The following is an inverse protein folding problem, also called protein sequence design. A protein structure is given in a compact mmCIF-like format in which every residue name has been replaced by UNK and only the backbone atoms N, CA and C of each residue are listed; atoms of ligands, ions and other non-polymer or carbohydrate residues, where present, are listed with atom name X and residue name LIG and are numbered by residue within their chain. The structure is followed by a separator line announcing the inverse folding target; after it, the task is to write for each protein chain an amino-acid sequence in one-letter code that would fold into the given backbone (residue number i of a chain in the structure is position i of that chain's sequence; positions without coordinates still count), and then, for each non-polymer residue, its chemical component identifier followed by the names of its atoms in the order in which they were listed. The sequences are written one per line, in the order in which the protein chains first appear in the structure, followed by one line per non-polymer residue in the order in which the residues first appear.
data_IF_957212583382
#
_entry.id   IF_957212583382
#
_cell.length_a   1.000
_cell.length_b   1.000
_cell.length_c   1.000
_cell.angle_alpha   90.00
_cell.angle_beta   90.00
_cell.angle_gamma   90.00
#
_symmetry.space_group_name_H-M   'P 1'
#
loop_
_entity.id
_entity.type
_entity.pdbx_description
1 polymer ?
#
# COMPACT_ATOMS: atom_id res chain seq x y z
N UNK A 1 6.93 -3.52 26.33
CA UNK A 1 7.23 -2.52 25.02
C UNK A 1 6.47 -2.76 24.19
N UNK A 2 5.53 -1.97 23.33
CA UNK A 2 4.74 -2.37 22.22
C UNK A 2 5.46 -2.69 20.94
N UNK A 3 5.75 -3.51 20.45
CA UNK A 3 6.06 -3.94 19.04
C UNK A 3 5.88 -3.00 18.38
N UNK A 4 6.78 -2.44 17.84
CA UNK A 4 6.53 -0.85 16.95
C UNK A 4 7.63 -1.55 15.55
N UNK A 5 6.95 -1.90 14.28
CA UNK A 5 7.56 -1.93 12.97
C UNK A 5 8.17 -0.62 12.22
N UNK A 6 9.56 -0.54 11.74
CA UNK A 6 9.70 0.90 11.48
C UNK A 6 8.86 1.26 9.93
N UNK A 7 8.99 2.90 10.42
CA UNK A 7 7.67 2.73 8.93
C UNK A 7 8.42 2.93 7.58
N UNK A 8 10.08 2.51 7.55
CA UNK A 8 10.45 1.93 6.23
C UNK A 8 9.95 0.59 6.00
N UNK A 9 9.82 -0.02 6.87
CA UNK A 9 9.36 -1.63 6.72
C UNK A 9 7.62 -1.58 6.61
N UNK A 10 7.09 -0.75 6.66
CA UNK A 10 5.46 -0.92 6.90
C UNK A 10 5.31 -0.19 5.49
N UNK A 11 6.38 1.04 5.12
CA UNK A 11 6.04 1.52 3.93
C UNK A 11 6.42 0.52 2.27
N UNK A 12 7.27 -0.83 3.39
CA UNK A 12 7.67 -2.19 2.15
C UNK A 12 6.86 -2.74 2.19
N UNK A 13 5.88 -3.37 3.45
CA UNK A 13 4.97 -4.07 3.26
C UNK A 13 3.73 -3.61 2.15
N UNK A 14 3.48 -2.03 2.45
CA UNK A 14 2.59 -1.51 1.50
C UNK A 14 2.82 -1.37 -0.16
N UNK A 15 4.12 -1.26 -0.31
CA UNK A 15 4.83 -1.46 -1.93
C UNK A 15 3.84 -2.72 -2.45
N UNK A 16 4.26 -3.59 -1.38
CA UNK A 16 4.16 -5.17 -2.04
C UNK A 16 2.28 -5.23 -1.92
N UNK A 17 1.94 -4.88 -0.75
CA UNK A 17 0.12 -4.68 -1.06
C UNK A 17 -0.35 -4.40 -1.98
N UNK A 18 0.06 -3.08 -2.38
CA UNK A 18 -0.32 -2.12 -3.23
C UNK A 18 0.09 -2.88 -5.24
N UNK A 19 1.27 -3.73 -5.23
CA UNK A 19 1.19 -4.09 -6.79
C UNK A 19 2.46 -2.87 -6.93
N UNK A 20 3.10 -2.87 -5.81
CA UNK A 20 3.68 -1.04 -6.44
C UNK A 20 5.34 -1.42 -6.16
N UNK A 21 5.89 -2.99 -6.02
CA UNK A 21 7.29 -2.97 -5.60
C UNK A 21 8.50 -2.34 -6.76
N UNK A 22 8.17 -2.53 -7.62
CA UNK A 22 9.18 -1.75 -8.74
C UNK A 22 9.61 -0.06 -8.63
N UNK A 23 8.57 0.38 -8.04
CA UNK A 23 8.75 2.00 -7.24
C UNK A 23 9.47 1.97 -5.68
N UNK A 24 9.52 0.99 -5.13
CA UNK A 24 9.83 0.82 -3.92
C UNK A 24 11.62 1.39 -4.07
N UNK A 25 12.31 0.36 -5.17
CA UNK A 25 13.71 0.61 -5.45
C UNK A 25 13.57 2.33 -5.90
N UNK A 26 12.98 2.40 -6.48
CA UNK A 26 12.89 3.97 -7.56
C UNK A 26 12.99 4.95 -6.43
N UNK A 27 11.71 4.99 -5.43
CA UNK A 27 11.96 5.73 -3.98
C UNK A 27 13.48 6.17 -3.43
N UNK A 28 14.38 5.20 -3.46
CA UNK A 28 15.49 5.51 -2.74
C UNK A 28 16.01 5.58 -1.76
N UNK A 29 15.03 4.79 -0.83
CA UNK A 29 14.54 4.44 0.48
C UNK A 29 15.82 4.24 1.82
N UNK A 30 17.01 3.85 0.97
CA UNK A 30 17.69 3.53 2.00
C UNK A 30 18.92 5.36 2.19
N UNK A 31 18.48 5.66 1.57
CA UNK A 31 19.14 7.00 2.52
C UNK A 31 17.69 7.69 3.88
N UNK A 32 16.88 6.46 4.03
CA UNK A 32 15.87 6.96 4.68
C UNK A 32 15.62 6.30 5.93
N UNK A 33 16.72 5.35 6.49
CA UNK A 33 17.02 4.36 7.22
C UNK A 33 16.69 4.82 8.76
N UNK A 34 17.02 5.99 9.16
CA UNK A 34 17.16 6.76 10.31
C UNK A 34 15.90 8.02 10.51
N UNK A 35 14.73 7.51 9.75
CA UNK A 35 13.67 8.51 9.65
C UNK A 35 12.42 7.65 9.92
N UNK A 36 12.03 8.48 11.69
CA UNK A 36 11.23 7.35 12.10
C UNK A 36 9.77 8.52 12.10
N UNK A 37 9.84 9.39 11.80
CA UNK A 37 8.91 10.27 11.77
C UNK A 37 8.50 10.39 10.57
N UNK A 38 6.57 10.19 10.61
CA UNK A 38 5.97 10.17 9.51
C UNK A 38 5.92 11.02 8.55
N UNK A 39 5.04 12.04 8.73
CA UNK A 39 5.49 13.52 7.48
C UNK A 39 6.52 13.46 6.96
N UNK A 40 7.50 13.65 7.26
CA UNK A 40 9.22 13.80 7.48
C UNK A 40 9.68 12.56 6.03
N UNK A 41 9.31 11.38 6.90
CA UNK A 41 9.48 10.14 5.95
C UNK A 41 9.15 10.16 4.38
N UNK A 42 7.51 10.36 4.51
CA UNK A 42 6.46 9.93 3.39
C UNK A 42 6.55 11.50 2.73
N UNK A 43 7.24 12.66 2.86
CA UNK A 43 7.39 13.84 2.31
C UNK A 43 8.81 13.84 1.24
N UNK A 44 9.96 12.94 1.82
CA UNK A 44 11.12 12.48 1.35
C UNK A 44 10.66 11.80 0.41
N UNK A 45 9.42 10.54 0.34
CA UNK A 45 9.45 9.65 -0.47
C UNK A 45 8.60 10.48 -1.53
N UNK A 46 7.40 11.29 -1.29
CA UNK A 46 7.05 12.50 -2.61
C UNK A 46 8.21 13.20 -2.77
N UNK A 47 9.00 14.05 -2.39
CA UNK A 47 10.00 14.55 -3.29
C UNK A 47 10.95 13.70 -4.00
N UNK A 48 10.97 12.18 -3.53
CA UNK A 48 12.05 11.09 -4.29
C UNK A 48 11.03 10.76 -5.72
N UNK A 49 10.18 10.31 -5.24
CA UNK A 49 8.98 9.97 -6.21
C UNK A 49 8.97 11.16 -7.72
N UNK A 50 8.53 12.29 -6.89
CA UNK A 50 8.13 13.22 -7.99
C UNK A 50 9.65 14.48 -8.74
N UNK A 51 10.19 14.14 -8.19
CA UNK A 51 11.85 14.84 -9.27
C UNK A 51 11.97 13.87 -10.41
N UNK A 52 12.28 12.73 -10.79
CA UNK A 52 12.02 12.23 -11.82
C UNK A 52 10.74 12.39 -12.66
N UNK A 53 10.04 12.48 -12.06
CA UNK A 53 8.60 13.21 -12.80
C UNK A 53 8.24 14.34 -13.49
N UNK A 54 9.10 15.10 -13.03
CA UNK A 54 9.23 16.96 -12.91
C UNK A 54 10.79 17.08 -13.83
N UNK A 55 11.56 16.16 -14.63
CA UNK A 55 12.58 16.58 -15.20
C UNK A 55 11.60 15.42 -16.70
N UNK A 56 10.34 14.92 -16.31
CA UNK A 56 10.41 14.15 -17.46
C UNK A 56 9.29 15.19 -18.05
N UNK A 57 8.77 15.94 -17.58
CA UNK A 57 7.00 16.54 -17.09
C UNK A 57 6.05 15.82 -16.74
N UNK A 58 5.08 16.65 -15.82
CA UNK A 58 4.20 16.45 -15.29
C UNK A 58 3.19 15.47 -16.15
N UNK A 59 2.33 14.45 -15.96
CA UNK A 59 1.04 14.12 -17.02
C UNK A 59 0.49 15.26 -17.27
N UNK A 60 -0.25 15.21 -18.44
CA UNK A 60 -1.05 15.94 -18.88
C UNK A 60 -2.50 15.46 -19.56
N UNK A 61 -3.65 15.95 -19.78
CA UNK A 61 -4.73 15.19 -20.07
C UNK A 61 -5.72 16.15 -20.73
N UNK A 62 -5.99 15.65 -22.11
CA UNK A 62 -6.84 16.27 -22.80
C UNK A 62 -8.37 16.64 -21.99
N UNK A 63 -8.71 17.96 -21.86
CA UNK A 63 -9.78 18.51 -21.29
C UNK A 63 -10.61 19.23 -22.78
N UNK A 64 -11.82 18.63 -23.12
CA UNK A 64 -12.80 19.31 -24.08
C UNK A 64 -13.01 20.68 -23.40
N UNK A 65 -12.88 21.40 -24.25
CA UNK A 65 -13.38 23.19 -24.06
C UNK A 65 -14.53 23.45 -25.09
N UNK A 66 -15.72 24.42 -24.65
CA UNK A 66 -16.00 25.12 -25.61
C UNK A 66 -16.13 26.62 -25.27
N UNK A 67 -15.00 27.47 -26.00
CA UNK A 67 -14.89 28.92 -26.16
C UNK A 67 -15.46 29.61 -27.31
N UNK A 68 -15.54 31.07 -26.89
CA UNK A 68 -15.87 32.11 -27.93
C UNK A 68 -14.44 32.91 -28.53
N UNK A 69 -14.00 32.39 -29.45
CA UNK A 69 -12.86 32.50 -30.32
C UNK A 69 -13.03 33.40 -31.45
N UNK A 70 -11.99 34.36 -31.85
CA UNK A 70 -12.19 35.29 -33.06
C UNK A 70 -11.06 34.03 -33.97
N UNK A 71 -10.49 33.45 -33.50
CA UNK A 71 -10.15 32.27 -34.49
C UNK A 71 -10.44 31.04 -34.46
N UNK A 72 -10.81 30.17 -35.51
CA UNK A 72 -11.43 28.74 -35.65
C UNK A 72 -10.40 27.61 -34.70
N UNK A 73 -10.24 26.88 -33.96
CA UNK A 73 -9.74 26.29 -32.98
C UNK A 73 -10.73 24.81 -32.98
N UNK A 74 -10.25 23.54 -33.39
CA UNK A 74 -10.71 22.55 -33.28
C UNK A 74 -12.24 22.67 -34.17
N UNK A 75 -13.16 21.96 -33.50
CA UNK A 75 -14.61 21.78 -33.81
C UNK A 75 -15.50 23.06 -33.89
N UNK A 76 -16.02 23.53 -34.80
CA UNK A 76 -17.21 24.92 -34.81
C UNK A 76 -18.60 24.00 -34.47
N UNK A 77 -18.70 24.92 -33.22
CA UNK A 77 -20.08 24.78 -32.74
C UNK A 77 -21.10 26.13 -33.42
N UNK A 78 -21.56 25.95 -34.63
CA UNK A 78 -22.41 26.84 -35.07
C UNK A 78 -23.82 26.84 -34.55
N UNK A 79 -24.03 25.87 -33.46
CA UNK A 79 -25.23 26.11 -32.88
C UNK A 79 -25.32 27.02 -31.67
N UNK A 80 -24.39 27.19 -31.52
CA UNK A 80 -23.86 28.23 -29.87
C UNK A 80 -23.82 29.55 -30.47
N UNK A 81 -22.99 29.30 -31.88
CA UNK A 81 -22.46 30.78 -32.30
C UNK A 81 -23.68 31.20 -33.12
N UNK A 82 -24.62 30.47 -33.69
CA UNK A 82 -25.30 30.99 -34.12
C UNK A 82 -26.77 31.84 -32.85
N UNK A 83 -27.05 30.86 -32.33
CA UNK A 83 -28.16 31.20 -30.86
C UNK A 83 -27.47 32.88 -30.25
N UNK A 84 -26.16 32.85 -29.81
CA UNK A 84 -25.30 33.85 -29.23
C UNK A 84 -25.51 34.99 -29.89
N UNK A 85 -25.32 34.77 -31.50
CA UNK A 85 -25.14 35.96 -32.67
C UNK A 85 -23.60 36.09 -32.35
N UNK A 86 -22.50 35.88 -31.65
CA UNK A 86 -21.33 35.95 -31.91
C UNK A 86 -20.31 36.11 -32.74
N UNK A 87 -20.75 35.70 -34.22
CA UNK A 87 -20.33 36.29 -35.53
C UNK A 87 -20.58 37.78 -35.86
N UNK A 88 -21.72 37.59 -35.52
CA UNK A 88 -22.31 39.24 -35.91
C UNK A 88 -22.09 39.98 -35.62
N UNK A 89 -21.94 39.94 -34.44
CA UNK A 89 -21.59 40.72 -32.94
C UNK A 89 -20.33 41.55 -32.43
N UNK A 90 -19.83 40.14 -32.65
CA UNK A 90 -18.49 40.28 -31.88
C UNK A 90 -17.25 39.74 -32.79
N UNK A 91 -17.51 38.94 -34.08
CA UNK A 91 -16.92 38.48 -34.36
C UNK A 91 -15.91 37.43 -33.96
N UNK A 92 -16.76 36.73 -33.05
CA UNK A 92 -16.09 35.33 -32.90
C UNK A 92 -17.02 33.97 -33.15
N UNK A 93 -16.59 32.97 -32.65
CA UNK A 93 -17.10 31.60 -32.91
C UNK A 93 -16.92 30.79 -31.78
N UNK A 94 -18.16 30.15 -31.61
CA UNK A 94 -17.96 28.87 -30.42
C UNK A 94 -16.76 27.55 -31.66
N UNK A 95 -15.93 27.25 -30.37
CA UNK A 95 -15.41 26.27 -31.00
C UNK A 95 -15.04 25.23 -29.62
N UNK A 96 -15.68 23.49 -30.19
CA UNK A 96 -14.88 22.77 -29.11
C UNK A 96 -14.03 22.55 -29.94
N UNK A 97 -12.90 22.35 -28.92
CA UNK A 97 -11.38 21.92 -28.84
C UNK A 97 -10.48 21.22 -27.73
N UNK A 98 -10.01 20.15 -27.74
CA UNK A 98 -9.14 19.76 -26.25
C UNK A 98 -8.04 20.36 -26.41
N UNK A 99 -7.80 20.86 -25.38
CA UNK A 99 -6.46 21.26 -24.49
C UNK A 99 -5.54 20.52 -23.81
N UNK A 100 -4.69 20.47 -23.86
CA UNK A 100 -3.69 19.83 -23.48
C UNK A 100 -2.88 20.37 -22.15
N UNK A 101 -3.43 20.26 -20.73
CA UNK A 101 -3.91 21.08 -19.99
C UNK A 101 -2.67 19.80 -18.57
N UNK A 102 -2.08 20.40 -17.93
CA UNK A 102 -1.43 20.01 -16.65
C UNK A 102 -2.75 19.70 -15.20
N UNK A 103 -3.69 20.57 -15.44
CA UNK A 103 -4.89 20.61 -14.52
C UNK A 103 -5.38 20.04 -14.35
N UNK A 104 -5.40 18.57 -14.23
CA UNK A 104 -5.70 17.52 -13.86
C UNK A 104 -6.00 16.86 -12.32
N UNK A 105 -6.75 15.66 -11.93
CA UNK A 105 -6.95 15.84 -10.48
C UNK A 105 -6.15 15.16 -10.00
N UNK A 106 -4.96 14.40 -10.55
CA UNK A 106 -3.78 13.68 -10.27
C UNK A 106 -2.71 15.24 -9.77
N UNK A 107 -2.60 15.95 -10.40
CA UNK A 107 -1.89 17.16 -10.32
C UNK A 107 -2.34 18.12 -8.91
N UNK A 108 -3.60 18.40 -9.13
CA UNK A 108 -4.59 18.87 -8.21
C UNK A 108 -4.31 18.18 -6.74
N UNK A 109 -4.39 16.82 -6.44
CA UNK A 109 -4.30 16.20 -5.44
C UNK A 109 -2.83 16.40 -4.49
N UNK A 110 -2.02 16.15 -5.68
CA UNK A 110 -0.20 16.39 -5.49
C UNK A 110 -0.08 17.95 -4.48
N UNK A 111 -0.15 18.78 -5.35
CA UNK A 111 -0.15 20.42 -4.91
C UNK A 111 -1.02 20.41 -3.80
N UNK A 112 -2.36 20.08 -3.54
CA UNK A 112 -2.85 20.59 -2.22
C UNK A 112 -1.92 18.90 -1.08
N UNK A 113 -1.79 18.56 -1.37
CA UNK A 113 -1.13 17.68 -0.32
C UNK A 113 0.10 18.56 0.28
N UNK A 114 1.07 18.67 -1.13
CA UNK A 114 2.16 19.64 -0.67
C UNK A 114 1.95 21.15 -0.19
N UNK A 115 0.64 21.61 -0.53
CA UNK A 115 0.58 23.05 -0.12
C UNK A 115 -0.08 22.64 1.75
N UNK A 116 -0.82 21.13 1.54
CA UNK A 116 -1.00 21.19 3.34
C UNK A 116 -0.22 20.50 4.30
N UNK A 117 0.96 19.92 3.70
CA UNK A 117 2.36 19.59 4.33
C UNK A 117 2.81 21.04 4.79
N UNK A 118 2.90 21.99 3.69
CA UNK A 118 3.83 22.98 3.70
C UNK A 118 2.95 23.73 4.89
N UNK A 119 1.98 24.04 5.48
CA UNK A 119 1.17 25.10 6.24
C UNK A 119 0.66 23.95 7.48
N UNK A 120 0.55 23.18 7.70
CA UNK A 120 0.60 22.16 8.94
C UNK A 120 1.97 21.92 9.75
N UNK A 121 1.52 22.47 10.98
CA UNK A 121 2.23 22.67 12.14
C UNK A 121 2.90 21.37 12.41
N UNK A 122 2.81 20.45 12.00
CA UNK A 122 2.47 19.08 12.57
C UNK A 122 4.34 18.68 11.92
N UNK A 123 4.08 18.68 10.43
CA UNK A 123 5.63 19.09 10.22
C UNK A 123 6.75 19.92 10.62
N UNK A 124 6.67 20.60 11.64
CA UNK A 124 7.37 21.79 12.05
C UNK A 124 7.68 20.86 13.31
N UNK A 125 6.83 20.37 13.79
CA UNK A 125 7.04 20.02 15.21
C UNK A 125 8.24 18.22 15.15
N UNK A 126 7.99 17.66 14.19
CA UNK A 126 8.67 16.46 13.58
C UNK A 126 10.24 16.82 13.61
N UNK A 127 10.10 18.13 12.37
CA UNK A 127 11.42 18.83 11.92
C UNK A 127 11.88 19.17 13.05
N UNK A 128 11.83 19.71 14.04
CA UNK A 128 11.96 20.38 14.90
C UNK A 128 12.99 19.11 15.98
N UNK A 129 12.32 17.86 15.77
CA UNK A 129 13.05 16.37 16.41
C UNK A 129 14.04 16.15 15.94
N UNK A 130 13.79 16.02 14.48
CA UNK A 130 15.01 16.12 14.12
C UNK A 130 16.30 16.80 13.80
N UNK A 131 17.96 16.60 13.43
CA UNK A 131 18.48 17.54 12.92
C UNK A 131 18.03 18.50 12.31
N UNK A 132 18.49 19.63 12.72
CA UNK A 132 18.15 21.15 12.25
C UNK A 132 18.64 21.56 11.31
N UNK A 133 19.34 21.00 10.49
CA UNK A 133 19.81 21.04 8.52
C UNK A 133 19.26 20.24 8.33
N UNK A 134 18.80 19.15 8.33
CA UNK A 134 18.17 18.04 7.50
C UNK A 134 16.40 18.86 7.28
N UNK A 135 15.91 19.05 8.25
CA UNK A 135 14.89 19.92 8.04
C UNK A 135 14.57 21.25 7.85
N UNK A 136 15.59 22.09 7.59
CA UNK A 136 15.43 23.07 6.67
C UNK A 136 15.35 22.81 5.09
N UNK A 137 16.71 21.52 5.41
CA UNK A 137 16.71 21.39 3.86
C UNK A 137 15.30 20.42 3.20
N UNK A 138 14.32 19.85 3.67
CA UNK A 138 12.95 19.11 3.48
C UNK A 138 12.21 20.89 2.92
N UNK A 139 11.97 21.25 3.83
CA UNK A 139 10.78 22.32 3.54
C UNK A 139 11.48 23.35 2.12
N UNK A 140 12.71 23.47 2.09
CA UNK A 140 12.80 24.14 0.74
C UNK A 140 12.94 23.17 -0.08
N UNK A 141 13.29 22.00 -0.29
CA UNK A 141 12.81 21.18 -1.35
C UNK A 141 11.45 20.98 -1.86
N UNK A 142 10.21 20.56 -0.43
CA UNK A 142 8.96 20.88 -0.95
C UNK A 142 8.70 22.48 -1.58
N UNK A 143 9.12 23.30 -1.20
CA UNK A 143 8.94 24.83 -1.85
C UNK A 143 8.80 24.76 -3.43
N UNK A 144 9.95 23.90 -3.57
CA UNK A 144 11.04 23.60 -5.25
C UNK A 144 10.01 23.50 -5.89
N UNK A 145 9.26 21.99 -5.31
CA UNK A 145 8.40 21.22 -5.90
C UNK A 145 7.18 21.68 -6.10
N UNK A 146 6.72 22.70 -5.13
CA UNK A 146 5.29 22.95 -5.11
C UNK A 146 5.38 24.01 -6.24
N UNK A 147 6.10 24.94 -6.74
CA UNK A 147 6.60 26.31 -7.14
C UNK A 147 6.56 25.41 -8.97
N UNK A 148 6.70 24.05 -9.19
CA UNK A 148 6.48 23.98 -10.55
C UNK A 148 5.12 23.35 -10.93
N UNK A 149 3.96 23.52 -9.74
CA UNK A 149 2.65 23.34 -9.83
C UNK A 149 1.93 24.64 -10.02
N UNK A 150 2.47 25.72 -10.63
CA UNK A 150 2.08 27.01 -10.24
C UNK A 150 0.74 27.16 -11.21
N UNK A 151 0.33 26.25 -12.03
CA UNK A 151 -0.93 26.30 -13.42
C UNK A 151 -1.85 25.41 -13.16
N UNK A 152 -2.16 24.50 -11.47
CA UNK A 152 -2.23 23.76 -11.16
C UNK A 152 -3.35 24.43 -9.72
N UNK A 153 -4.52 24.05 -10.09
CA UNK A 153 -5.64 24.50 -8.74
C UNK A 153 -5.12 24.26 -7.82
N UNK A 154 -6.00 24.82 -6.75
CA UNK A 154 -5.80 23.78 -5.12
C UNK A 154 -7.18 23.27 -5.12
N UNK A 155 -7.41 22.08 -4.81
CA UNK A 155 -9.20 21.37 -4.56
C UNK A 155 -9.16 21.07 -2.93
N UNK A 156 -10.76 20.75 -2.34
CA UNK A 156 -10.47 20.27 -1.41
C UNK A 156 -10.59 18.65 -1.42
N UNK A 157 -9.69 18.38 -0.40
CA UNK A 157 -9.19 16.86 -0.27
C UNK A 157 -10.81 16.44 0.25
N UNK A 158 -11.02 15.08 -0.19
CA UNK A 158 -11.91 14.44 0.70
C UNK A 158 -11.80 13.07 -0.18
N UNK A 159 -11.80 11.91 0.90
CA UNK A 159 -11.63 10.68 0.31
C UNK A 159 -12.41 9.66 -0.85
N UNK A 160 -13.57 10.65 -0.99
CA UNK A 160 -14.14 10.57 -2.30
C UNK A 160 -13.35 10.75 -3.65
N UNK A 161 -12.46 11.27 -4.00
CA UNK A 161 -11.64 11.94 -4.51
C UNK A 161 -10.82 10.94 -5.07
N UNK A 162 -9.82 10.34 -3.63
CA UNK A 162 -8.56 9.45 -4.33
C UNK A 162 -9.14 8.54 -5.30
N UNK A 163 -10.50 8.20 -4.88
CA UNK A 163 -11.14 6.75 -5.40
C UNK A 163 -11.57 7.28 -7.17
N UNK A 164 -11.78 8.39 -7.29
CA UNK A 164 -12.02 9.01 -8.67
C UNK A 164 -10.68 9.22 -9.38
N UNK A 165 -9.70 9.01 -8.95
CA UNK A 165 -8.32 8.98 -9.89
C UNK A 165 -8.33 7.65 -10.70
N UNK A 166 -8.49 8.02 -12.37
CA UNK A 166 -8.04 6.89 -13.42
C UNK A 166 -6.63 7.03 -13.30
N UNK A 167 -6.50 5.53 -13.39
CA UNK A 167 -4.98 4.96 -13.29
C UNK A 167 -4.63 4.30 -14.95
N UNK A 168 -3.99 4.88 -15.68
CA UNK A 168 -3.60 4.32 -16.96
C UNK A 168 -2.37 3.20 -17.11
N UNK A 169 -1.54 2.43 -17.95
CA UNK A 169 -0.76 1.55 -17.38
C UNK A 169 0.95 2.88 -17.56
N UNK A 170 0.65 3.72 -18.57
CA UNK A 170 1.52 4.59 -18.87
C UNK A 170 1.95 5.50 -17.35
N UNK A 171 0.76 5.28 -16.67
CA UNK A 171 0.62 6.67 -15.03
C UNK A 171 1.39 5.62 -13.94
N UNK A 172 1.66 4.76 -13.85
CA UNK A 172 1.89 3.72 -12.77
C UNK A 172 2.65 4.91 -11.50
N UNK A 173 3.23 5.33 -12.00
CA UNK A 173 4.40 6.66 -10.64
C UNK A 173 3.11 7.03 -10.20
N UNK A 174 1.87 7.93 -10.95
CA UNK A 174 1.18 8.68 -9.93
C UNK A 174 0.45 7.95 -9.04
N UNK A 175 0.01 6.41 -9.46
CA UNK A 175 -0.55 5.58 -8.37
C UNK A 175 0.37 5.17 -6.84
N UNK A 176 1.55 5.55 -6.99
CA UNK A 176 2.40 5.68 -5.66
C UNK A 176 2.23 6.67 -4.94
N UNK A 177 2.33 7.80 -5.62
CA UNK A 177 2.07 9.71 -5.29
C UNK A 177 0.89 9.63 -4.81
N UNK A 178 -0.24 9.38 -5.33
CA UNK A 178 -1.92 9.22 -5.05
C UNK A 178 -1.76 8.61 -3.95
N UNK A 179 -1.43 7.67 -3.72
CA UNK A 179 -1.45 6.71 -2.33
C UNK A 179 -0.69 7.09 -0.96
N UNK A 180 0.05 7.58 -1.09
CA UNK A 180 1.23 8.46 -0.35
C UNK A 180 0.79 9.69 -0.29
N UNK A 181 -0.01 10.54 -1.04
CA UNK A 181 -0.81 11.77 -0.71
C UNK A 181 -2.05 11.30 0.33
N UNK A 182 -2.83 9.93 -0.11
CA UNK A 182 -3.80 9.34 0.94
C UNK A 182 -3.50 9.13 2.09
N UNK A 183 -2.68 8.50 2.02
CA UNK A 183 -1.84 7.96 3.61
C UNK A 183 -1.65 10.07 4.27
N UNK A 184 -1.11 10.51 3.74
CA UNK A 184 -1.24 11.97 4.56
C UNK A 184 -2.45 12.68 4.74
N UNK A 185 -3.18 12.38 3.96
CA UNK A 185 -4.39 13.14 3.76
C UNK A 185 -5.17 12.43 5.23
N UNK A 186 -5.40 11.79 5.04
CA UNK A 186 -5.79 10.57 6.55
C UNK A 186 -4.96 10.98 7.71
N UNK A 187 -3.95 11.11 7.79
CA UNK A 187 -3.20 11.34 8.98
C UNK A 187 -3.44 12.84 9.06
N UNK A 188 -3.05 13.68 8.88
CA UNK A 188 -3.63 15.07 8.90
C UNK A 188 -4.87 15.46 9.47
N UNK A 189 -6.11 14.76 8.81
CA UNK A 189 -7.36 14.85 9.46
C UNK A 189 -7.59 14.45 10.72
N UNK A 190 -6.68 13.25 11.17
CA UNK A 190 -7.00 12.54 12.07
C UNK A 190 -6.23 13.92 13.47
N UNK A 191 -5.08 14.20 13.22
CA UNK A 191 -4.15 15.41 13.65
C UNK A 191 -4.90 16.78 13.83
N UNK A 192 -6.00 16.91 13.46
CA UNK A 192 -6.82 18.39 13.38
C UNK A 192 -7.59 18.16 14.30
N UNK A 193 -8.30 16.55 14.83
CA UNK A 193 -9.54 16.44 15.35
C UNK A 193 -8.99 15.91 16.70
N UNK A 194 -7.48 15.35 17.06
CA UNK A 194 -7.24 14.90 18.39
C UNK A 194 -5.71 15.21 17.92
N UNK A 195 -4.66 15.06 19.11
CA UNK A 195 -2.96 15.31 18.65
C UNK A 195 -2.94 13.95 18.48
N UNK A 196 -3.30 12.83 17.85
CA UNK A 196 -2.86 11.75 17.63
C UNK A 196 -2.39 11.54 16.03
N UNK A 197 -1.65 10.48 15.97
CA UNK A 197 -1.03 10.62 14.61
C UNK A 197 -1.86 9.13 14.34
N UNK A 198 -2.36 8.89 13.43
CA UNK A 198 -2.97 7.88 12.58
C UNK A 198 -2.05 6.61 11.74
N UNK A 199 -0.64 7.14 11.67
CA UNK A 199 0.55 6.00 11.58
C UNK A 199 0.59 4.99 12.78
N UNK A 200 0.03 6.03 14.08
CA UNK A 200 0.21 5.19 15.20
C UNK A 200 -0.97 4.40 15.19
N UNK A 201 -2.01 4.95 15.12
CA UNK A 201 -3.44 4.62 15.27
C UNK A 201 -3.18 3.20 14.23
N UNK A 202 -2.68 3.08 13.31
CA UNK A 202 -2.62 2.26 12.16
C UNK A 202 -2.11 1.16 12.19
N UNK A 203 -0.91 1.64 13.11
CA UNK A 203 0.34 0.89 13.73
C UNK A 203 -0.22 -0.17 15.52
N UNK A 204 -1.32 0.29 16.13
CA UNK A 204 -2.05 -0.12 16.76
C UNK A 204 -3.35 -0.80 16.92
N UNK A 205 -3.42 -0.43 15.36
CA UNK A 205 -4.89 -1.47 15.06
C UNK A 205 -5.05 -2.71 14.25
N UNK A 206 -4.64 -3.71 15.20
CA UNK A 206 -4.55 -5.28 15.18
C UNK A 206 -4.83 -5.98 13.84
N UNK A 207 -6.08 -5.19 13.48
CA UNK A 207 -6.43 -5.84 12.44
C UNK A 207 -6.21 -5.91 10.89
N UNK A 208 -5.65 -3.99 10.84
CA UNK A 208 -5.16 -3.35 9.90
C UNK A 208 -3.63 -4.00 9.69
N UNK A 209 -2.93 -4.12 10.84
CA UNK A 209 -1.79 -5.00 10.89
C UNK A 209 -1.83 -6.29 10.08
N UNK A 210 -3.22 -7.10 10.45
CA UNK A 210 -2.96 -8.59 10.11
C UNK A 210 -2.82 -8.59 8.52
N UNK A 211 -4.17 -7.70 8.37
CA UNK A 211 -4.42 -7.31 6.60
C UNK A 211 -2.82 -7.50 6.02
N UNK A 212 -2.27 -6.44 6.68
CA UNK A 212 -1.22 -5.62 5.78
C UNK A 212 -0.22 -6.99 5.85
N UNK A 213 0.39 -7.25 6.37
CA UNK A 213 1.03 -8.76 6.76
C UNK A 213 0.94 -9.78 5.59
N UNK A 214 -0.59 -10.14 5.96
CA UNK A 214 -1.19 -11.72 4.95
C UNK A 214 -0.43 -11.02 3.67
N UNK A 215 -1.43 -9.71 2.98
CA UNK A 215 -1.13 -9.30 1.89
C UNK A 215 0.34 -9.42 1.28
N UNK A 216 0.91 -8.92 2.37
CA UNK A 216 2.57 -8.50 2.64
C UNK A 216 2.89 -10.03 2.09
N UNK A 217 2.69 -10.95 3.08
CA UNK A 217 3.93 -12.60 2.89
C UNK A 217 2.93 -12.69 1.24
N UNK A 218 1.67 -12.87 1.26
CA UNK A 218 0.99 -13.30 -0.07
C UNK A 218 1.59 -13.12 -1.52
N UNK A 219 1.90 -11.49 -1.05
CA UNK A 219 2.42 -10.70 -2.41
C UNK A 219 3.52 -10.85 -2.72
N UNK A 220 4.51 -10.74 -1.47
CA UNK A 220 6.05 -11.26 -1.63
C UNK A 220 6.06 -12.60 -2.88
N UNK A 221 5.53 -13.76 -2.42
CA UNK A 221 5.21 -14.93 -3.01
C UNK A 221 5.05 -14.78 -4.22
N UNK A 222 3.43 -13.87 -4.09
CA UNK A 222 3.08 -14.08 -6.09
C UNK A 222 4.31 -13.53 -6.97
N UNK A 223 4.94 -12.24 -6.22
CA UNK A 223 5.94 -11.75 -7.08
C UNK A 223 7.66 -12.34 -7.42
N UNK A 224 8.22 -13.03 -6.15
CA UNK A 224 9.15 -13.64 -6.06
C UNK A 224 9.13 -15.22 -6.78
N UNK A 225 7.73 -15.95 -6.36
CA UNK A 225 7.90 -17.53 -6.78
C UNK A 225 6.68 -17.65 -7.10
N UNK A 226 6.22 -16.83 -8.50
CA UNK A 226 5.36 -17.42 -9.09
C UNK A 226 5.33 -18.18 -9.88
N UNK A 227 6.21 -19.66 -9.90
CA UNK A 227 6.19 -21.02 -9.85
C UNK A 227 5.84 -22.03 -9.05
N UNK A 228 5.50 -21.41 -7.69
CA UNK A 228 4.99 -21.98 -6.48
C UNK A 228 2.91 -21.14 -6.61
N UNK A 229 2.65 -20.81 -7.58
CA UNK A 229 1.24 -20.28 -7.88
C UNK A 229 0.34 -19.53 -6.34
N UNK A 230 1.23 -18.58 -5.37
CA UNK A 230 1.11 -18.18 -4.65
C UNK A 230 -0.49 -17.53 -4.52
N UNK A 231 -1.89 -18.17 -3.45
CA UNK A 231 -2.73 -18.10 -3.85
C UNK A 231 -2.99 -17.94 -2.39
N UNK A 232 -4.88 -17.45 -2.44
CA UNK A 232 -5.57 -18.11 -1.29
C UNK A 232 -6.73 -19.09 -1.95
N UNK A 233 -6.88 -20.07 -0.65
CA UNK A 233 -7.36 -21.15 -1.59
C UNK A 233 -8.87 -21.46 -0.90
N UNK A 234 -9.76 -22.03 -0.92
CA UNK A 234 -10.74 -22.58 0.01
C UNK A 234 -10.79 -23.91 -0.50
N UNK A 235 -10.53 -24.40 0.68
CA UNK A 235 -10.76 -25.66 1.52
C UNK A 235 -12.16 -25.82 1.38
N UNK A 236 -12.54 -27.08 0.97
CA UNK A 236 -14.41 -27.03 1.16
C UNK A 236 -14.18 -28.75 2.45
N UNK A 237 -15.10 -28.88 3.46
CA UNK A 237 -14.79 -29.55 4.21
C UNK A 237 -15.47 -30.53 3.95
N UNK A 238 -14.94 -31.79 4.75
CA UNK A 238 -14.77 -33.17 4.03
C UNK A 238 -16.34 -33.88 5.35
N UNK A 239 -17.28 -33.05 5.56
CA UNK A 239 -18.17 -33.49 6.41
C UNK A 239 -19.01 -34.33 5.41
N UNK A 240 -19.61 -35.39 6.17
CA UNK A 240 -20.87 -36.27 4.73
C UNK A 240 -21.88 -35.47 5.98
N UNK A 241 -22.75 -34.95 5.02
CA UNK A 241 -24.57 -34.46 5.99
C UNK A 241 -25.62 -33.53 5.26
N UNK A 242 -26.52 -33.40 5.83
CA UNK A 242 -26.98 -32.34 4.97
C UNK A 242 -26.82 -30.53 5.52
N UNK A 243 -27.36 -29.88 4.54
CA UNK A 243 -27.43 -28.21 4.81
C UNK A 243 -25.60 -27.94 4.94
N UNK A 244 -24.36 -28.68 4.08
CA UNK A 244 -23.35 -28.40 4.04
C UNK A 244 -23.13 -26.27 3.63
N UNK A 245 -23.83 -25.80 3.45
CA UNK A 245 -24.04 -24.47 3.06
C UNK A 245 -24.05 -23.67 4.06
N UNK A 246 -24.39 -24.11 5.33
CA UNK A 246 -24.35 -22.95 6.46
C UNK A 246 -22.73 -23.37 7.19
N UNK A 247 -21.93 -24.46 6.95
CA UNK A 247 -20.48 -24.44 7.34
C UNK A 247 -19.68 -23.13 6.96
N UNK A 248 -18.56 -22.66 7.87
CA UNK A 248 -17.76 -21.78 7.75
C UNK A 248 -17.15 -22.34 6.45
N UNK A 249 -16.82 -20.85 5.42
CA UNK A 249 -15.96 -20.84 4.61
C UNK A 249 -14.34 -21.31 5.24
N UNK A 250 -13.55 -22.09 4.55
CA UNK A 250 -12.16 -22.06 5.01
C UNK A 250 -11.55 -21.67 4.41
N UNK A 251 -10.89 -20.69 4.31
CA UNK A 251 -10.38 -19.92 3.33
C UNK A 251 -8.48 -19.46 3.63
N UNK A 252 -7.56 -20.21 2.98
CA UNK A 252 -5.91 -20.13 3.88
C UNK A 252 -5.40 -18.49 3.12
N UNK A 253 -4.74 -18.08 3.92
CA UNK A 253 -4.27 -16.79 3.99
C UNK A 253 -3.17 -16.96 2.69
N UNK A 254 -2.36 -17.43 2.59
CA UNK A 254 -1.22 -18.06 1.43
C UNK A 254 -1.62 -20.06 1.36
N UNK A 255 -1.69 -20.59 0.36
CA UNK A 255 -1.44 -21.62 -0.16
C UNK A 255 -0.47 -21.21 -1.98
N UNK A 256 0.95 -22.24 -1.38
CA UNK A 256 1.76 -22.79 -1.82
C UNK A 256 1.63 -24.08 -2.76
N UNK A 257 1.71 -24.50 -3.78
CA UNK A 257 2.82 -25.70 -4.58
C UNK A 257 3.79 -25.94 -5.11
N UNK A 258 4.53 -26.69 -4.40
CA UNK A 258 5.65 -26.60 -4.81
C UNK A 258 5.68 -28.33 -6.08
N UNK A 259 5.52 -28.14 -7.21
CA UNK A 259 5.03 -28.80 -8.37
C UNK A 259 6.63 -30.44 -8.18
N UNK A 260 7.79 -29.35 -7.99
CA UNK A 260 9.27 -29.81 -7.91
C UNK A 260 9.74 -31.15 -7.05
N UNK A 261 9.23 -30.56 -5.62
CA UNK A 261 9.43 -31.05 -4.51
C UNK A 261 8.02 -31.77 -4.23
N UNK A 262 7.06 -32.09 -4.78
CA UNK A 262 5.60 -32.24 -4.69
C UNK A 262 5.02 -31.71 -3.11
N UNK A 263 5.48 -30.95 -2.82
CA UNK A 263 5.08 -30.44 -1.49
C UNK A 263 3.91 -29.16 -1.85
N UNK A 264 3.28 -29.41 -0.54
CA UNK A 264 1.70 -28.47 -0.72
C UNK A 264 2.25 -27.52 0.32
N UNK A 265 1.87 -26.40 0.49
CA UNK A 265 2.36 -25.40 1.90
C UNK A 265 0.65 -24.58 2.10
N UNK A 266 0.77 -24.48 3.30
CA UNK A 266 -0.53 -23.63 3.60
C UNK A 266 0.31 -22.94 4.48
N UNK A 267 -0.17 -21.65 4.69
CA UNK A 267 0.94 -20.39 5.40
C UNK A 267 -0.58 -19.89 5.82
N UNK A 268 -0.88 -19.94 7.35
CA UNK A 268 -1.42 -18.87 7.96
C UNK A 268 -0.62 -18.15 9.04
N UNK A 269 -1.01 -16.62 8.57
CA UNK A 269 -0.24 -15.53 9.25
C UNK A 269 -1.05 -14.91 10.23
N UNK A 270 -0.52 -14.24 11.56
CA UNK A 270 -1.01 -13.84 12.69
C UNK A 270 -0.27 -12.68 12.67
N UNK A 271 -0.76 -11.51 12.90
CA UNK A 271 -0.18 -10.28 13.47
C UNK A 271 -0.99 -10.23 15.49
N UNK A 272 -0.32 -10.72 15.99
CA UNK A 272 -0.41 -10.37 17.04
C UNK A 272 1.00 -9.68 18.20
N UNK A 273 1.09 -9.27 19.52
CA UNK A 273 1.49 -8.82 20.38
C UNK A 273 2.31 -9.80 20.52
N UNK A 274 2.16 -10.87 21.36
CA UNK A 274 2.92 -12.30 21.20
C UNK A 274 2.47 -13.42 20.84
N UNK A 275 3.66 -13.60 20.67
CA UNK A 275 3.21 -14.99 19.47
C UNK A 275 3.18 -16.42 20.24
N UNK A 276 2.90 -15.98 21.57
CA UNK A 276 2.75 -17.36 22.43
C UNK A 276 1.96 -16.86 23.91
N UNK A 277 1.38 -17.46 24.26
CA UNK A 277 0.88 -17.33 25.97
C UNK A 277 1.16 -17.46 26.83
N UNK A 278 1.61 -16.72 27.88
CA UNK A 278 1.96 -17.50 28.99
C UNK A 278 0.94 -17.33 30.01
N UNK A 279 0.79 -18.98 30.57
CA UNK A 279 0.10 -18.42 31.59
C UNK A 279 0.79 -19.77 33.00
N UNK A 280 0.68 -19.28 33.97
CA UNK A 280 1.70 -20.32 35.01
C UNK A 280 2.85 -20.74 34.75
N UNK A 281 3.83 -19.71 34.33
CA UNK A 281 5.02 -19.54 33.99
C UNK A 281 5.64 -21.03 33.06
N UNK A 282 4.71 -21.24 32.17
CA UNK A 282 4.87 -22.00 30.99
C UNK A 282 4.55 -21.14 29.48
N UNK A 283 5.69 -21.11 28.58
CA UNK A 283 4.86 -19.89 27.58
C UNK A 283 4.13 -21.00 26.29
N UNK A 284 3.26 -21.18 25.77
CA UNK A 284 2.75 -22.19 25.24
C UNK A 284 1.95 -21.24 23.73
N UNK A 285 1.94 -22.13 22.30
CA UNK A 285 1.16 -21.44 21.49
C UNK A 285 0.15 -21.16 21.43
N UNK A 286 -0.43 -20.33 20.49
CA UNK A 286 -2.17 -20.34 20.63
C UNK A 286 -2.46 -21.53 20.10
N UNK A 287 -3.33 -22.23 20.65
CA UNK A 287 -4.34 -23.07 20.15
C UNK A 287 -5.16 -23.29 19.12
N UNK A 288 -6.05 -21.57 19.03
CA UNK A 288 -6.85 -21.41 18.22
C UNK A 288 -6.09 -21.29 16.87
N UNK A 289 -5.10 -20.86 16.68
CA UNK A 289 -4.43 -20.59 15.26
C UNK A 289 -3.63 -22.02 14.78
N UNK A 290 -3.42 -22.56 15.62
CA UNK A 290 -3.49 -24.13 15.61
C UNK A 290 -4.12 -25.19 14.85
N UNK A 291 -5.22 -25.05 15.85
CA UNK A 291 -6.69 -25.71 14.95
C UNK A 291 -7.12 -25.08 14.18
N UNK A 292 -6.83 -23.67 13.61
CA UNK A 292 -7.20 -23.18 12.07
C UNK A 292 -6.46 -23.87 11.23
N UNK A 293 -4.74 -23.91 11.28
CA UNK A 293 -4.41 -24.87 10.23
C UNK A 293 -4.53 -26.17 10.45
N UNK A 294 -4.67 -26.58 11.36
CA UNK A 294 -4.69 -28.14 11.56
C UNK A 294 -5.99 -28.57 10.99
N UNK A 295 -6.94 -27.61 10.84
CA UNK A 295 -8.04 -27.62 10.28
C UNK A 295 -8.37 -27.90 8.93
N UNK A 296 -7.27 -26.81 8.43
CA UNK A 296 -7.15 -26.47 6.62
C UNK A 296 -6.13 -28.22 6.31
N UNK A 297 -5.19 -28.32 7.17
CA UNK A 297 -4.22 -29.49 6.77
C UNK A 297 -4.78 -30.77 6.07
N UNK A 298 -6.18 -31.43 7.39
CA UNK A 298 -6.92 -32.66 7.04
C UNK A 298 -8.04 -32.51 6.48
N UNK A 299 -8.39 -31.27 6.04
CA UNK A 299 -9.64 -31.43 4.92
C UNK A 299 -8.90 -30.86 3.71
N UNK A 300 -8.11 -30.86 3.40
CA UNK A 300 -7.43 -30.31 1.98
C UNK A 300 -7.77 -31.97 1.41
N UNK A 301 -8.02 -31.62 -0.02
CA UNK A 301 -8.60 -32.95 -0.47
C UNK A 301 -7.09 -33.52 -1.47
N UNK A 302 -6.30 -34.00 -0.57
CA UNK A 302 -4.89 -34.40 -1.09
C UNK A 302 -4.75 -35.70 -1.97
N UNK A 303 -5.80 -35.81 -3.42
CA UNK A 303 -5.33 -36.95 -4.51
C UNK A 303 -4.21 -37.53 -4.88
N UNK A 304 -3.73 -36.49 -5.05
CA UNK A 304 -1.98 -36.32 -5.61
C UNK A 304 -1.42 -36.83 -4.30
N UNK A 305 -1.34 -36.82 -3.16
CA UNK A 305 -0.31 -37.13 -2.35
C UNK A 305 1.36 -36.47 -2.36
N UNK A 306 0.73 -35.35 -2.18
CA UNK A 306 1.42 -34.25 -2.13
C UNK A 306 2.05 -34.22 0.03
N UNK A 307 3.50 -34.08 -0.59
CA UNK A 307 3.74 -33.62 1.10
C UNK A 307 3.08 -32.22 1.50
N UNK A 308 2.16 -32.61 3.02
CA UNK A 308 1.32 -31.48 3.05
C UNK A 308 2.77 -30.68 4.27
N UNK A 309 2.60 -29.34 4.17
CA UNK A 309 3.68 -28.70 5.19
C UNK A 309 2.47 -27.11 5.99
N UNK A 310 1.94 -27.34 6.59
CA UNK A 310 1.43 -26.45 7.51
C UNK A 310 2.71 -25.05 8.33
N UNK A 311 2.43 -23.88 8.14
CA UNK A 311 3.48 -23.14 8.65
C UNK A 311 2.11 -21.81 9.40
N UNK A 312 2.37 -21.33 10.43
CA UNK A 312 2.47 -20.59 11.53
C UNK A 312 3.40 -19.56 11.31
N UNK A 313 3.03 -18.44 10.76
CA UNK A 313 4.04 -16.77 10.16
C UNK A 313 3.74 -16.27 11.02
N UNK A 314 4.15 -15.99 12.45
CA UNK A 314 4.12 -14.38 12.93
C UNK A 314 5.33 -13.11 13.00
N UNK A 315 5.08 -12.23 13.13
CA UNK A 315 5.93 -11.07 13.14
C UNK A 315 6.70 -11.27 14.54
N UNK A 316 8.13 -11.58 14.26
CA UNK A 316 8.86 -11.47 15.59
C UNK A 316 8.96 -10.30 16.37
N UNK A 317 8.31 -10.87 17.82
CA UNK A 317 7.85 -9.66 19.05
C UNK A 317 9.01 -10.04 19.81
N UNK A 318 10.16 -9.54 19.99
CA UNK A 318 11.05 -10.18 21.08
C UNK A 318 11.60 -11.30 21.50
N UNK A 319 10.88 -12.23 20.69
CA UNK A 319 11.19 -13.72 20.47
C UNK A 319 11.01 -14.29 18.85
N UNK A 320 12.03 -15.11 19.07
CA UNK A 320 12.39 -15.73 17.66
C UNK A 320 11.49 -17.33 17.74
N UNK A 321 10.86 -17.23 17.15
CA UNK A 321 10.29 -18.56 16.79
C UNK A 321 10.73 -19.68 15.44
N UNK A 322 11.05 -20.64 15.41
CA UNK A 322 11.60 -21.66 14.74
C UNK A 322 11.20 -23.16 14.94
N UNK A 323 10.20 -23.51 15.08
CA UNK A 323 9.90 -24.49 15.55
C UNK A 323 9.23 -25.71 14.52
N UNK A 324 9.59 -27.01 14.33
CA UNK A 324 9.37 -27.61 13.37
C UNK A 324 8.75 -29.37 14.09
N UNK A 325 7.38 -29.67 14.01
CA UNK A 325 6.60 -30.63 14.46
C UNK A 325 6.05 -31.67 13.35
N UNK A 326 6.08 -33.01 13.38
CA UNK A 326 5.56 -33.41 11.97
C UNK A 326 3.81 -34.54 12.76
N UNK A 327 2.80 -34.60 12.28
CA UNK A 327 2.03 -35.50 12.76
C UNK A 327 1.74 -36.31 11.64
N UNK A 328 1.57 -37.46 11.72
CA UNK A 328 1.57 -38.29 10.84
C UNK A 328 2.75 -38.22 9.37
N UNK A 329 2.22 -37.83 7.64
CA UNK A 329 2.82 -37.18 6.91
C UNK A 329 2.98 -35.76 6.50
N UNK A 330 2.12 -35.10 7.40
CA UNK A 330 2.39 -33.87 7.67
C UNK A 330 3.68 -33.22 8.50
N UNK A 331 3.84 -31.98 7.95
CA UNK A 331 5.03 -31.27 8.70
C UNK A 331 4.33 -29.73 9.16
N UNK A 332 4.41 -29.29 10.80
CA UNK A 332 3.76 -28.39 11.08
C UNK A 332 4.88 -27.46 11.80
N UNK A 333 5.16 -26.32 11.20
CA UNK A 333 6.37 -25.35 11.37
C UNK A 333 6.03 -24.24 12.21
N UNK A 334 6.48 -23.62 13.15
CA UNK A 334 5.59 -22.25 13.42
C UNK A 334 7.23 -20.91 13.93
N UNK A 335 6.95 -20.35 12.37
CA UNK A 335 8.10 -19.63 12.36
C UNK A 335 7.74 -17.79 12.81
N UNK A 336 8.86 -17.43 13.21
CA UNK A 336 8.61 -15.61 12.97
C UNK A 336 9.50 -15.38 11.91
N UNK A 337 8.94 -13.74 11.61
CA UNK A 337 9.87 -13.10 10.83
C UNK A 337 10.09 -11.55 11.64
N UNK A 338 11.71 -11.35 11.49
CA UNK A 338 11.72 -10.06 11.83
C UNK A 338 11.54 -8.77 11.15
N UNK A 339 10.47 -8.02 11.51
CA UNK A 339 9.76 -6.86 10.48
C UNK A 339 10.81 -5.69 10.83
N UNK A 340 11.46 -5.58 12.11
CA UNK A 340 12.29 -4.65 12.67
C UNK A 340 14.23 -4.44 11.68
N UNK A 341 14.36 -5.42 11.14
CA UNK A 341 15.60 -5.69 10.35
C UNK A 341 15.32 -4.80 9.21
N UNK A 342 16.77 -4.72 8.39
CA UNK A 342 16.57 -4.21 7.08
C UNK A 342 15.85 -5.36 6.02
N UNK A 343 15.22 -4.60 5.05
CA UNK A 343 14.36 -5.16 4.02
C UNK A 343 14.77 -6.31 2.94
N UNK A 344 16.09 -6.71 3.10
CA UNK A 344 16.52 -7.79 2.59
C UNK A 344 16.75 -8.93 3.15
N UNK A 345 16.77 -8.67 4.85
CA UNK A 345 17.05 -9.63 5.56
C UNK A 345 15.55 -9.88 5.73
N UNK A 346 14.35 -9.27 5.74
CA UNK A 346 13.19 -9.76 5.85
C UNK A 346 12.72 -10.52 4.61
N UNK A 347 13.40 -10.60 3.54
CA UNK A 347 13.45 -11.10 2.04
C UNK A 347 13.74 -12.20 2.44
N UNK A 348 15.11 -12.34 2.64
CA UNK A 348 15.97 -14.04 2.98
C UNK A 348 15.48 -14.56 4.14
N UNK A 349 14.63 -13.96 4.64
CA UNK A 349 13.41 -14.68 6.16
C UNK A 349 12.54 -15.47 4.83
N UNK A 350 11.96 -14.89 4.37
CA UNK A 350 11.01 -15.68 3.43
C UNK A 350 11.46 -16.20 2.53
N UNK A 351 12.55 -16.52 2.19
CA UNK A 351 13.25 -17.72 1.21
C UNK A 351 13.40 -18.71 1.94
N UNK A 352 13.59 -18.60 3.50
CA UNK A 352 14.49 -19.72 4.42
C UNK A 352 13.03 -20.12 4.96
N UNK A 353 11.93 -19.80 5.15
CA UNK A 353 10.48 -20.21 5.04
C UNK A 353 10.01 -21.49 4.78
N UNK A 354 10.33 -21.71 3.02
CA UNK A 354 9.75 -22.35 2.52
C UNK A 354 10.38 -23.86 2.03
#
# INVERSE_FOLDING_TARGET
MNFKVPIKNIYFMLCYSWNLLDMFDKTNTDNLKNIDEFYAFFSRILINTLNPLIKRGFERDYKEKNDELKTIKGKIDLSSTLKKMSLKTKGKIYCDYEEYESNILQNKIIKTTIYNLLKSQVLDKELKKSKKDESNNLKKQLHKIYAHFGNVDLIKLNSKIFNNVVFHRNNRIYKVIIRICELIYNDLLINENNDGHLFQAFQDDDKKMEKLFEDFVRKYYQHHRPELKPKKEQILWNFQGENLEMLPIMETDISLLNKQSNTKYIIDTKYYKDAMRSNYNKDKFISANLYQLFAYLNNYNNEQNYQMKGILLYPENGRELDYSYKYKDMDIEIKTINLNQDHEDIKKRLEEII
#
